data_IF_626143215270
#
_entry.id   IF_626143215270
#
_cell.length_a   1.000
_cell.length_b   1.000
_cell.length_c   1.000
_cell.angle_alpha   90.00
_cell.angle_beta   90.00
_cell.angle_gamma   90.00
#
_symmetry.space_group_name_H-M   'P 1'
#
loop_
_entity.id
_entity.type
_entity.pdbx_description
1 polymer ?
#
# COMPACT_ATOMS: atom_id res chain seq x y z
N UNK A 1 -3.35 35.42 -6.44
CA UNK A 1 -3.92 34.95 -5.33
C UNK A 1 -4.05 34.00 -5.55
N UNK A 2 -2.47 32.62 -5.21
CA UNK A 2 -3.05 30.96 -5.21
C UNK A 2 -3.49 30.89 -3.76
N UNK A 3 -4.03 30.26 -4.00
CA UNK A 3 -4.86 29.50 -2.21
C UNK A 3 -3.45 28.99 -2.26
N UNK A 4 -2.87 28.44 -0.62
CA UNK A 4 -2.04 27.32 -0.30
C UNK A 4 -2.69 25.89 -0.32
N UNK A 5 -2.27 24.89 -1.01
CA UNK A 5 -2.84 23.77 -0.86
C UNK A 5 -2.95 23.10 0.37
N UNK A 6 -3.86 23.08 1.34
CA UNK A 6 -3.38 22.51 2.73
C UNK A 6 -3.14 21.24 2.85
N UNK A 7 -2.02 20.74 2.77
CA UNK A 7 -1.07 19.61 3.45
C UNK A 7 -1.76 19.12 4.51
N UNK A 8 -2.50 18.51 4.17
CA UNK A 8 -3.80 17.49 5.28
C UNK A 8 -2.78 16.54 5.95
N UNK A 9 -1.82 17.47 6.95
CA UNK A 9 -0.42 15.98 7.38
C UNK A 9 -1.60 15.13 8.89
N UNK A 10 -1.90 14.01 7.57
CA UNK A 10 -2.84 13.17 8.71
C UNK A 10 -1.82 12.38 9.10
N UNK A 11 -0.82 12.14 9.51
CA UNK A 11 0.35 11.20 10.21
C UNK A 11 -0.15 10.45 11.25
N UNK A 12 -0.94 11.07 12.13
CA UNK A 12 -1.50 10.36 13.23
C UNK A 12 -2.47 9.67 12.95
N UNK A 13 -3.20 9.44 11.77
CA UNK A 13 -4.22 8.45 11.42
C UNK A 13 -3.79 7.15 10.66
N UNK A 14 -2.50 7.67 9.81
CA UNK A 14 -1.88 6.66 9.64
C UNK A 14 -1.33 5.49 10.69
N UNK A 15 -0.35 6.07 11.74
CA UNK A 15 0.06 5.41 12.91
C UNK A 15 -0.93 4.39 13.81
N UNK A 16 -2.21 4.98 13.83
CA UNK A 16 -3.47 4.36 15.02
C UNK A 16 -3.91 3.62 13.84
N UNK A 17 -4.43 3.87 13.11
CA UNK A 17 -4.78 2.80 11.87
C UNK A 17 -3.74 1.86 11.50
N UNK A 18 -2.69 1.79 11.56
CA UNK A 18 -1.71 0.81 11.14
C UNK A 18 -1.65 0.06 12.46
N UNK A 19 -1.38 0.25 13.85
CA UNK A 19 -1.52 -0.19 14.85
C UNK A 19 -2.16 -1.55 14.97
N UNK A 20 -3.51 -0.92 15.13
CA UNK A 20 -4.72 -1.39 14.99
C UNK A 20 -5.23 -2.83 13.64
N UNK A 21 -4.47 -2.17 12.73
CA UNK A 21 -4.63 -3.18 11.14
C UNK A 21 -3.82 -4.60 11.10
N UNK A 22 -2.39 -4.32 12.38
CA UNK A 22 -1.43 -5.24 12.67
C UNK A 22 -2.19 -6.36 13.55
N UNK A 23 -2.99 -5.95 14.53
CA UNK A 23 -3.55 -6.69 15.45
C UNK A 23 -3.57 -8.27 15.05
N UNK A 24 -3.34 -9.53 15.50
CA UNK A 24 -3.61 -10.84 14.30
C UNK A 24 -5.18 -10.61 14.19
N UNK A 25 -6.21 -10.44 14.98
CA UNK A 25 -7.62 -10.49 14.89
C UNK A 25 -7.76 -9.91 13.52
N UNK A 26 -7.62 -8.60 13.21
CA UNK A 26 -7.69 -7.14 12.40
C UNK A 26 -7.40 -8.05 10.88
N UNK A 27 -6.15 -8.68 11.27
CA UNK A 27 -5.30 -8.90 9.99
C UNK A 27 -6.19 -10.52 9.17
N UNK A 28 -6.93 -11.03 10.09
CA UNK A 28 -7.63 -12.48 10.02
C UNK A 28 -8.60 -12.24 9.45
N UNK A 29 -9.49 -10.93 9.58
CA UNK A 29 -10.35 -10.41 9.28
C UNK A 29 -10.74 -10.05 8.04
N UNK A 30 -9.59 -9.09 7.62
CA UNK A 30 -9.12 -8.43 6.68
C UNK A 30 -8.53 -8.90 5.58
N UNK A 31 -7.44 -10.24 5.80
CA UNK A 31 -7.31 -11.07 4.49
C UNK A 31 -8.13 -11.38 3.53
N UNK A 32 -8.97 -12.07 4.11
CA UNK A 32 -10.15 -12.66 2.97
C UNK A 32 -10.49 -11.12 1.67
N UNK A 33 -11.21 -9.88 2.61
CA UNK A 33 -11.20 -9.10 1.31
C UNK A 33 -10.21 -8.69 0.77
N UNK A 34 -8.70 -8.74 1.25
CA UNK A 34 -7.60 -8.24 0.36
C UNK A 34 -7.24 -8.91 -0.61
N UNK A 35 -7.33 -10.49 -0.47
CA UNK A 35 -7.31 -11.66 -1.74
C UNK A 35 -8.22 -11.68 -2.81
N UNK A 36 -9.81 -10.75 -2.17
CA UNK A 36 -10.94 -10.59 -3.40
C UNK A 36 -10.34 -9.66 -4.08
N UNK A 37 -9.91 -8.35 -3.33
CA UNK A 37 -9.17 -7.25 -3.81
C UNK A 37 -8.11 -7.46 -5.01
N UNK A 38 -7.24 -8.07 -4.87
CA UNK A 38 -6.26 -8.64 -5.65
C UNK A 38 -6.23 -9.02 -6.44
N UNK A 39 -6.86 -10.73 -6.71
CA UNK A 39 -7.43 -11.76 -7.38
C UNK A 39 -7.75 -11.20 -8.54
N UNK A 40 -8.36 -10.31 -9.25
CA UNK A 40 -9.00 -9.69 -10.50
C UNK A 40 -7.06 -8.90 -11.22
N UNK A 41 -6.44 -8.34 -10.03
CA UNK A 41 -5.18 -7.74 -10.84
C UNK A 41 -4.30 -8.42 -11.47
N UNK A 42 -4.62 -7.97 -13.13
CA UNK A 42 -3.64 -8.31 -14.02
C UNK A 42 -2.65 -7.45 -14.64
N UNK A 43 -1.39 -8.03 -14.93
CA UNK A 43 -0.32 -7.42 -15.89
C UNK A 43 0.28 -6.16 -14.93
N UNK A 44 0.24 -4.91 -14.99
CA UNK A 44 0.76 -3.79 -14.13
C UNK A 44 -0.05 -3.37 -13.45
N UNK A 45 0.09 -3.28 -12.31
CA UNK A 45 -0.89 -2.91 -11.53
C UNK A 45 -0.37 -1.65 -10.36
N UNK A 46 -1.46 -0.64 -10.14
CA UNK A 46 -1.19 0.84 -9.47
C UNK A 46 -1.81 0.21 -8.07
N UNK A 47 -1.02 0.61 -6.89
CA UNK A 47 -1.43 0.48 -5.41
C UNK A 47 -1.30 1.59 -4.77
N UNK A 48 -2.34 2.12 -4.99
CA UNK A 48 -2.67 3.55 -4.11
C UNK A 48 -3.22 3.59 -2.77
N UNK A 49 -1.98 4.14 -1.94
CA UNK A 49 -1.70 4.63 -0.54
C UNK A 49 -1.51 3.12 0.34
N UNK A 50 -0.46 2.41 -0.35
CA UNK A 50 -0.19 1.26 -0.09
C UNK A 50 0.23 1.06 1.36
N UNK A 51 0.53 2.39 2.01
CA UNK A 51 0.47 1.98 3.59
C UNK A 51 1.64 1.04 3.69
N UNK A 52 1.90 0.21 4.89
CA UNK A 52 2.53 -0.86 5.13
C UNK A 52 2.97 -2.08 3.98
N UNK A 53 2.03 -1.94 3.29
CA UNK A 53 2.16 -3.28 2.26
C UNK A 53 1.56 -4.36 2.85
N UNK A 54 -0.13 -4.23 2.90
CA UNK A 54 -0.71 -5.06 3.31
C UNK A 54 -1.55 -6.51 2.33
N UNK A 55 -1.38 -5.56 1.40
CA UNK A 55 -1.73 -6.59 -0.39
C UNK A 55 -0.65 -7.10 -0.74
N UNK A 56 0.43 -7.10 -0.50
CA UNK A 56 1.72 -7.26 -1.37
C UNK A 56 1.66 -8.64 -1.35
N UNK A 57 1.47 -9.66 -0.47
CA UNK A 57 1.02 -10.86 -0.10
C UNK A 57 0.49 -11.30 -0.90
N UNK A 58 -0.30 -10.80 -1.36
CA UNK A 58 -1.59 -11.70 -2.02
C UNK A 58 -1.73 -11.26 -3.99
N UNK A 59 -1.00 -10.59 -4.44
CA UNK A 59 -0.83 -10.74 -5.64
C UNK A 59 -0.12 -12.01 -6.13
N UNK A 60 -1.37 -12.10 -7.15
CA UNK A 60 -0.82 -13.58 -7.90
C UNK A 60 -0.10 -13.64 -8.94
N UNK A 61 1.38 -14.10 -8.97
CA UNK A 61 2.53 -13.91 -10.03
C UNK A 61 2.74 -14.60 -11.00
N UNK A 62 0.94 -15.79 -11.30
CA UNK A 62 0.61 -16.21 -12.52
C UNK A 62 0.00 -14.86 -13.69
N UNK A 63 -0.83 -14.27 -12.92
CA UNK A 63 -1.48 -13.11 -13.60
C UNK A 63 -0.83 -11.32 -13.54
N UNK A 64 -0.15 -11.22 -12.33
CA UNK A 64 0.10 -9.52 -11.72
C UNK A 64 1.46 -10.03 -12.16
N UNK A 65 2.20 -8.79 -13.10
CA UNK A 65 3.48 -8.53 -13.73
C UNK A 65 4.53 -7.94 -13.19
N UNK A 66 3.93 -7.05 -12.47
CA UNK A 66 4.67 -5.96 -10.64
C UNK A 66 3.18 -5.13 -10.73
N UNK A 67 3.92 -4.60 -9.49
CA UNK A 67 3.03 -3.19 -8.68
C UNK A 67 4.15 -2.36 -8.49
N UNK A 68 3.18 -1.12 -9.31
CA UNK A 68 3.46 -0.02 -8.99
C UNK A 68 2.60 0.09 -7.54
N UNK A 69 3.08 0.62 -6.46
CA UNK A 69 2.71 1.34 -5.38
C UNK A 69 2.80 2.97 -4.62
N UNK A 70 2.37 3.36 -4.48
CA UNK A 70 2.44 4.87 -3.88
C UNK A 70 2.15 5.01 -2.76
N UNK A 71 3.06 5.98 -1.61
CA UNK A 71 2.59 6.02 -0.10
C UNK A 71 3.29 7.37 0.01
N UNK A 72 3.33 8.22 0.79
CA UNK A 72 3.82 9.66 0.74
C UNK A 72 4.20 9.28 2.45
N UNK A 73 3.72 8.55 3.56
CA UNK A 73 4.05 8.59 4.95
C UNK A 73 5.55 7.75 5.13
N UNK A 74 6.55 7.99 5.47
CA UNK A 74 8.16 7.42 5.76
C UNK A 74 7.56 6.58 6.61
N UNK A 75 7.05 6.06 7.89
CA UNK A 75 6.64 5.21 8.57
C UNK A 75 6.47 4.01 7.77
N UNK A 76 5.03 3.93 6.93
CA UNK A 76 4.68 3.00 6.23
C UNK A 76 5.43 2.80 5.22
N UNK A 77 5.96 3.66 4.38
CA UNK A 77 7.44 3.28 3.44
C UNK A 77 8.27 2.05 4.07
N UNK A 78 9.01 2.90 5.62
CA UNK A 78 10.00 1.65 5.77
C UNK A 78 9.09 0.41 5.84
N UNK A 79 7.94 -0.34 6.17
CA UNK A 79 7.08 -0.95 6.53
C UNK A 79 6.99 -1.96 5.22
N UNK A 80 6.25 -0.97 4.06
CA UNK A 80 6.16 -1.22 2.34
C UNK A 80 7.27 -2.19 1.81
N UNK A 81 8.63 -1.25 2.16
CA UNK A 81 9.63 -1.92 1.59
C UNK A 81 10.03 -3.72 2.54
N UNK A 82 9.73 -3.64 3.80
CA UNK A 82 9.96 -4.63 4.52
C UNK A 82 8.86 -5.85 3.69
N UNK A 83 7.87 -5.69 3.31
CA UNK A 83 6.84 -6.37 3.02
C UNK A 83 7.31 -6.61 1.50
N UNK A 84 7.40 -5.87 0.69
CA UNK A 84 7.65 -5.48 -0.74
C UNK A 84 9.07 -6.84 -0.88
N UNK A 85 9.77 -6.86 0.10
CA UNK A 85 11.21 -8.00 0.28
C UNK A 85 10.57 -9.39 -0.14
N UNK A 86 9.31 -9.47 0.67
CA UNK A 86 8.82 -10.88 1.03
C UNK A 86 7.49 -10.97 -0.18
N UNK A 87 7.05 -10.39 -0.84
CA UNK A 87 6.34 -10.36 -1.94
C UNK A 87 6.54 -11.27 -2.75
N UNK A 88 5.35 -11.63 -3.60
CA UNK A 88 5.60 -12.79 -4.81
C UNK A 88 5.99 -12.07 -6.48
N UNK A 89 5.45 -10.89 -6.08
CA UNK A 89 5.61 -10.28 -7.81
C UNK A 89 6.72 -9.07 -6.81
N UNK A 90 7.19 -8.68 -8.14
CA UNK A 90 8.17 -7.28 -8.27
C UNK A 90 7.31 -5.63 -7.87
N UNK A 91 7.41 -4.98 -6.76
CA UNK A 91 7.10 -3.98 -6.41
C UNK A 91 8.06 -3.43 -6.21
N UNK A 92 7.80 -1.86 -7.25
CA UNK A 92 8.03 -1.06 -7.14
C UNK A 92 7.21 0.22 -6.00
N UNK A 93 8.23 0.31 -5.34
CA UNK A 93 7.65 2.10 -4.18
C UNK A 93 7.96 3.23 -4.20
N UNK A 94 7.14 4.24 -4.52
CA UNK A 94 7.38 5.51 -4.91
C UNK A 94 7.06 6.18 -3.79
N UNK A 95 7.88 7.06 -2.85
CA UNK A 95 7.30 7.83 -2.04
C UNK A 95 6.84 9.19 -2.21
N UNK A 96 5.88 9.13 -2.68
CA UNK A 96 5.11 10.50 -2.89
C UNK A 96 3.56 10.16 -2.71
N UNK A 97 2.77 11.43 -2.30
CA UNK A 97 1.17 11.57 -2.89
C UNK A 97 1.10 11.35 -4.45
N UNK A 98 0.00 10.26 -4.24
CA UNK A 98 -0.24 9.60 -5.88
C UNK A 98 -1.06 11.20 -6.78
N UNK A 99 -1.32 12.12 -6.42
CA UNK A 99 -1.20 13.01 -6.84
C UNK A 99 -0.37 13.85 -8.04
N UNK A 100 1.12 13.32 -7.49
CA UNK A 100 2.21 13.60 -8.52
C UNK A 100 2.89 12.53 -9.26
N UNK A 101 1.88 11.66 -8.96
CA UNK A 101 2.51 10.69 -9.83
C UNK A 101 2.01 11.14 -11.72
N UNK A 102 3.12 11.06 -12.98
CA UNK A 102 2.71 11.87 -14.11
C UNK A 102 1.92 11.80 -14.86
#
# INVERSE_FOLDING_TARGET
MTQPTTTHNHRFFASIYDRMSRSRGFRQQMDPSRQQLTAAARGVVLEVGAGGGQNFAFYDPAITERVEAVEPNAHMLRRAEAAARTARVPIHLTAAPVEHLP
#
